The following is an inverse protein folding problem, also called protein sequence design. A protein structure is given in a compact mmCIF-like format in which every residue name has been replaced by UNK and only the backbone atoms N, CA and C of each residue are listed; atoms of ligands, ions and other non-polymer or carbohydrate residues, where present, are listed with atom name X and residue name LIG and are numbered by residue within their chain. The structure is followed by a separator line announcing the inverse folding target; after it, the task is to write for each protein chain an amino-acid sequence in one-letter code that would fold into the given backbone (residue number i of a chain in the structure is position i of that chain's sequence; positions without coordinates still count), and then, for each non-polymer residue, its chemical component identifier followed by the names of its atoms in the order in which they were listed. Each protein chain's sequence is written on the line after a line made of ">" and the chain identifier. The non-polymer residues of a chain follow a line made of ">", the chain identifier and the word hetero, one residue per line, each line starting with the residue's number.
data_IF_720290172699
#
_entry.id   IF_720290172699
#
_cell.length_a   1.000
_cell.length_b   1.000
_cell.length_c   1.000
_cell.angle_alpha   90.00
_cell.angle_beta   90.00
_cell.angle_gamma   90.00
#
_symmetry.space_group_name_H-M   'P 1'
#
loop_
_entity.id
_entity.type
_entity.pdbx_description
1 polymer ?
#
# COMPACT_ATOMS: atom_id res chain seq x y z
N UNK A 1 41.92 -53.86 15.38
CA UNK A 1 40.66 -53.31 16.64
C UNK A 1 39.33 -52.63 16.58
N UNK A 2 38.48 -53.31 17.33
CA UNK A 2 36.97 -53.35 17.45
C UNK A 2 36.72 -51.89 18.66
N UNK A 3 36.40 -50.90 18.55
CA UNK A 3 35.60 -50.07 19.06
C UNK A 3 33.98 -50.44 19.24
N UNK A 4 34.06 -50.29 20.26
CA UNK A 4 32.75 -50.75 21.05
C UNK A 4 31.38 -49.71 21.04
N UNK A 5 30.01 -50.13 20.35
CA UNK A 5 29.10 -49.78 20.41
C UNK A 5 28.56 -49.51 21.82
N UNK A 6 28.35 -48.02 22.07
CA UNK A 6 27.29 -47.52 22.86
C UNK A 6 26.05 -46.63 22.92
N UNK A 7 24.85 -47.29 22.76
CA UNK A 7 23.73 -45.78 22.26
C UNK A 7 23.28 -45.89 23.90
N UNK A 8 21.97 -45.09 24.20
CA UNK A 8 20.88 -45.10 24.97
C UNK A 8 21.35 -43.20 26.07
N UNK A 9 20.38 -42.60 26.02
CA UNK A 9 18.83 -42.86 26.27
C UNK A 9 17.74 -41.76 25.92
N UNK A 10 16.98 -41.95 25.74
CA UNK A 10 15.38 -41.10 25.58
C UNK A 10 15.23 -39.98 26.63
N UNK A 11 15.33 -38.70 26.02
CA UNK A 11 14.68 -37.58 26.39
C UNK A 11 13.77 -37.56 25.72
N UNK A 12 12.72 -38.23 26.06
CA UNK A 12 11.07 -37.85 25.47
C UNK A 12 10.86 -36.45 26.47
N UNK A 13 10.59 -35.14 26.49
CA UNK A 13 10.26 -34.20 27.08
C UNK A 13 9.16 -33.27 25.99
N UNK A 14 8.19 -33.57 25.51
CA UNK A 14 7.25 -33.49 25.43
C UNK A 14 7.09 -31.93 26.64
N UNK A 15 7.36 -30.53 25.62
CA UNK A 15 6.61 -29.69 25.79
C UNK A 15 5.63 -29.74 25.37
N UNK A 16 4.13 -30.37 25.60
CA UNK A 16 2.86 -30.34 25.18
C UNK A 16 2.47 -28.85 25.24
N UNK A 17 2.01 -28.02 24.25
CA UNK A 17 1.18 -26.86 24.56
C UNK A 17 1.86 -25.58 24.65
N UNK A 18 2.52 -25.48 23.57
CA UNK A 18 2.36 -24.01 23.69
C UNK A 18 0.58 -23.83 22.67
N UNK A 19 -0.21 -23.66 23.50
CA UNK A 19 -1.67 -23.33 22.41
C UNK A 19 -1.30 -22.73 21.93
N UNK A 20 -1.08 -23.31 20.76
CA UNK A 20 -1.00 -22.31 19.05
C UNK A 20 -2.91 -22.08 19.28
N UNK A 21 -3.43 -20.97 19.84
CA UNK A 21 -4.79 -20.50 19.52
C UNK A 21 -4.95 -20.76 18.12
N UNK A 22 -5.72 -21.34 17.82
CA UNK A 22 -6.39 -21.44 16.69
C UNK A 22 -6.67 -19.95 15.76
N UNK A 23 -5.74 -19.23 15.10
CA UNK A 23 -6.16 -18.85 14.37
C UNK A 23 -6.87 -18.76 13.27
N UNK A 24 -7.77 -18.01 13.94
CA UNK A 24 -9.23 -18.49 12.82
C UNK A 24 -9.02 -18.29 11.71
N UNK A 25 -9.35 -19.36 10.60
CA UNK A 25 -9.03 -19.59 9.39
C UNK A 25 -9.26 -18.53 8.29
N UNK A 26 -10.45 -17.45 8.87
CA UNK A 26 -9.89 -16.08 8.34
C UNK A 26 -8.93 -15.49 8.24
N UNK A 27 -8.39 -15.57 9.32
CA UNK A 27 -6.89 -14.67 9.23
C UNK A 27 -5.81 -15.07 8.11
N UNK A 28 -5.37 -17.02 8.05
CA UNK A 28 -5.29 -17.39 7.05
C UNK A 28 -5.45 -16.87 5.39
N UNK A 29 -7.20 -16.92 5.68
CA UNK A 29 -7.54 -16.70 4.29
C UNK A 29 -7.13 -15.19 3.89
N UNK A 30 -7.21 -14.11 4.79
CA UNK A 30 -6.94 -12.75 4.20
C UNK A 30 -5.44 -12.49 4.59
N UNK A 31 -4.91 -13.20 5.25
CA UNK A 31 -3.12 -13.01 4.60
C UNK A 31 -3.09 -13.58 3.34
N UNK A 32 -3.87 -14.74 3.23
CA UNK A 32 -3.41 -15.16 1.42
C UNK A 32 -3.86 -14.27 0.54
N UNK A 33 -4.77 -13.73 0.59
CA UNK A 33 -5.72 -12.42 -0.45
C UNK A 33 -4.85 -11.39 -0.23
N UNK A 34 -4.59 -10.92 0.67
CA UNK A 34 -3.59 -9.68 0.54
C UNK A 34 -2.22 -10.25 0.43
N UNK A 35 -1.59 -11.08 0.65
CA UNK A 35 -0.13 -11.19 0.00
C UNK A 35 -0.30 -11.61 -1.60
N UNK A 36 -1.58 -12.07 -2.09
CA UNK A 36 -1.55 -12.57 -3.84
C UNK A 36 -1.81 -11.11 -3.96
N UNK A 37 -2.72 -10.45 -3.74
CA UNK A 37 -2.55 -8.52 -4.19
C UNK A 37 -1.73 -8.05 -4.33
N UNK A 38 -0.36 -7.88 -3.21
CA UNK A 38 0.67 -7.53 -2.92
C UNK A 38 1.54 -8.07 -3.80
N UNK A 39 1.82 -9.48 -3.86
CA UNK A 39 2.65 -10.21 -4.42
C UNK A 39 1.98 -11.03 -5.65
N UNK A 40 1.07 -9.93 -6.73
CA UNK A 40 0.86 -10.62 -8.33
C UNK A 40 1.84 -11.44 -8.66
N UNK A 41 0.93 -12.57 -9.35
CA UNK A 41 2.07 -13.29 -10.20
C UNK A 41 1.98 -12.50 -11.97
N UNK A 42 3.30 -12.54 -12.14
CA UNK A 42 3.29 -12.01 -13.61
C UNK A 42 2.58 -11.94 -14.49
N UNK A 43 2.32 -10.75 -15.20
CA UNK A 43 1.99 -10.53 -16.49
C UNK A 43 1.84 -11.64 -17.77
N UNK A 44 1.28 -12.04 -18.56
CA UNK A 44 1.41 -13.01 -20.06
C UNK A 44 2.51 -12.04 -20.67
N UNK A 45 3.26 -13.44 -21.26
CA UNK A 45 4.35 -12.54 -21.88
C UNK A 45 3.75 -11.85 -23.28
N UNK A 46 2.85 -10.86 -23.24
CA UNK A 46 2.40 -10.51 -25.13
C UNK A 46 1.85 -9.11 -24.16
N UNK A 47 1.96 -7.89 -25.09
CA UNK A 47 1.41 -6.66 -24.99
C UNK A 47 0.13 -6.91 -24.48
N UNK A 48 -0.98 -7.11 -25.43
CA UNK A 48 -2.29 -7.72 -24.76
C UNK A 48 -2.59 -7.95 -23.67
N UNK A 49 -1.65 -8.85 -23.04
CA UNK A 49 -1.47 -9.49 -21.77
C UNK A 49 -0.82 -8.67 -20.32
N UNK A 50 -0.12 -7.83 -20.77
CA UNK A 50 0.54 -7.02 -19.97
C UNK A 50 -0.52 -6.47 -19.40
N UNK A 51 -1.43 -5.41 -20.60
CA UNK A 51 -2.50 -4.48 -20.14
C UNK A 51 -3.48 -5.14 -20.00
N UNK A 52 -4.07 -6.34 -20.09
CA UNK A 52 -4.84 -7.20 -19.71
C UNK A 52 -4.49 -7.34 -17.70
N UNK A 53 -3.42 -7.47 -17.12
CA UNK A 53 -3.44 -7.88 -16.11
C UNK A 53 -2.99 -6.19 -15.84
N UNK A 54 -2.73 -5.09 -16.31
CA UNK A 54 -2.92 -3.50 -15.24
C UNK A 54 -4.53 -3.42 -15.09
N UNK A 55 -5.54 -3.90 -15.80
CA UNK A 55 -6.65 -3.13 -15.93
C UNK A 55 -7.53 -4.00 -15.33
N UNK A 56 -7.06 -5.01 -14.91
CA UNK A 56 -7.71 -5.79 -13.98
C UNK A 56 -7.43 -5.71 -12.47
N UNK A 57 -6.14 -4.91 -12.16
CA UNK A 57 -5.82 -4.10 -10.75
C UNK A 57 -6.33 -2.49 -10.88
N UNK A 58 -6.54 -2.00 -11.77
CA UNK A 58 -7.04 -1.07 -11.63
C UNK A 58 -7.90 -0.16 -11.03
N UNK A 59 -9.15 -1.29 -10.92
CA UNK A 59 -10.02 -0.83 -10.12
C UNK A 59 -9.66 -0.68 -8.44
N UNK A 60 -8.84 -2.09 -8.37
CA UNK A 60 -8.61 -2.38 -6.49
C UNK A 60 -7.66 -0.87 -6.63
N UNK A 61 -6.57 -0.47 -7.54
CA UNK A 61 -5.52 0.43 -7.36
C UNK A 61 -6.61 1.74 -7.08
N UNK A 62 -7.55 1.98 -8.04
CA UNK A 62 -8.91 2.91 -7.96
C UNK A 62 -9.26 3.44 -6.38
N UNK A 63 -9.71 2.04 -5.96
CA UNK A 63 -10.42 1.95 -4.77
C UNK A 63 -9.42 2.30 -3.88
N UNK A 64 -8.03 1.85 -3.94
CA UNK A 64 -7.51 2.32 -2.76
C UNK A 64 -7.43 3.72 -2.48
N UNK A 65 -6.98 4.10 -3.50
CA UNK A 65 -6.44 5.24 -3.35
C UNK A 65 -7.59 6.55 -3.55
N UNK A 66 -8.86 6.23 -3.97
CA UNK A 66 -9.99 7.03 -3.70
C UNK A 66 -10.56 6.60 -2.56
N UNK A 67 -10.07 5.27 -1.90
CA UNK A 67 -10.23 5.56 -0.16
C UNK A 67 -9.48 6.27 0.46
N UNK A 68 -8.46 6.66 0.26
CA UNK A 68 -7.14 7.24 0.84
C UNK A 68 -7.77 8.65 0.86
N UNK A 69 -7.85 8.83 -0.65
CA UNK A 69 -8.15 10.42 -0.89
C UNK A 69 -9.68 10.64 -0.03
N UNK A 70 -10.49 9.94 0.10
CA UNK A 70 -12.17 10.24 0.66
C UNK A 70 -11.53 10.36 2.63
N UNK A 71 -10.53 9.80 2.81
CA UNK A 71 -10.71 10.02 4.49
C UNK A 71 -9.74 11.12 4.37
N UNK A 72 -9.05 11.49 3.30
CA UNK A 72 -8.06 12.67 3.43
C UNK A 72 -9.23 14.09 3.27
N UNK A 73 -10.20 13.83 2.60
CA UNK A 73 -11.31 14.86 2.22
C UNK A 73 -12.34 14.80 3.66
N UNK A 74 -12.50 13.82 4.25
CA UNK A 74 -12.99 14.00 5.26
C UNK A 74 -12.85 14.31 6.44
N UNK A 75 -11.14 14.20 7.05
CA UNK A 75 -9.98 15.26 7.36
C UNK A 75 -10.20 16.47 7.34
N UNK A 76 -9.88 17.11 6.15
CA UNK A 76 -10.18 18.20 5.17
C UNK A 76 -11.51 19.09 6.00
N UNK A 77 -12.37 18.81 5.57
CA UNK A 77 -13.71 18.75 6.38
C UNK A 77 -13.84 18.92 7.34
N UNK A 78 -13.70 18.03 8.27
CA UNK A 78 -13.04 18.13 10.02
C UNK A 78 -12.46 19.26 10.46
N UNK A 79 -11.46 19.85 9.98
CA UNK A 79 -10.50 20.77 10.20
C UNK A 79 -11.74 22.34 9.54
N UNK A 80 -12.31 22.13 8.43
CA UNK A 80 -13.13 23.36 7.85
C UNK A 80 -14.08 23.49 8.81
N UNK A 81 -14.96 22.76 9.43
CA UNK A 81 -15.64 23.10 10.74
C UNK A 81 -15.01 23.92 12.38
N UNK A 82 -14.06 23.81 11.72
CA UNK A 82 -12.80 24.66 13.24
C UNK A 82 -12.39 25.47 12.53
N UNK A 83 -11.76 26.00 11.64
CA UNK A 83 -10.68 26.93 11.57
C UNK A 83 -11.27 27.38 9.88
N UNK A 84 -12.55 27.13 9.44
CA UNK A 84 -12.84 27.28 8.22
C UNK A 84 -12.16 27.09 6.92
N UNK A 85 -13.01 26.89 5.65
CA UNK A 85 -12.91 26.48 4.39
C UNK A 85 -11.56 26.86 3.95
N UNK A 86 -10.68 26.23 3.95
CA UNK A 86 -9.30 26.45 2.47
C UNK A 86 -9.50 26.07 1.19
N UNK A 87 -9.78 27.13 0.16
CA UNK A 87 -10.38 27.00 -1.34
C UNK A 87 -8.95 26.55 -2.50
N UNK A 88 -7.68 26.83 -1.57
CA UNK A 88 -6.63 25.54 -2.69
C UNK A 88 -6.60 24.51 -2.45
N UNK A 89 -7.52 23.59 -0.85
CA UNK A 89 -6.78 22.59 -1.02
C UNK A 89 -7.78 21.64 -1.41
N UNK A 90 -8.86 21.55 -1.61
CA UNK A 90 -9.97 20.43 -2.48
C UNK A 90 -8.99 20.55 -4.04
N UNK A 91 -9.33 21.65 -4.65
CA UNK A 91 -8.50 21.48 -6.05
C UNK A 91 -7.20 20.54 -6.16
N UNK A 92 -6.26 21.24 -5.13
CA UNK A 92 -4.96 20.22 -4.52
C UNK A 92 -5.11 19.03 -4.81
N UNK A 93 -6.16 18.32 -3.66
CA UNK A 93 -6.83 17.06 -3.87
C UNK A 93 -7.40 16.02 -5.25
N UNK A 94 -7.95 16.69 -6.08
CA UNK A 94 -8.15 16.35 -7.31
C UNK A 94 -7.03 16.54 -7.95
N UNK A 95 -6.09 17.39 -8.27
CA UNK A 95 -5.07 17.61 -8.55
C UNK A 95 -4.06 15.85 -8.37
N UNK A 96 -3.93 15.48 -7.42
CA UNK A 96 -3.60 14.49 -6.75
C UNK A 96 -3.63 13.67 -6.93
N UNK A 97 -4.98 13.12 -7.17
CA UNK A 97 -5.71 12.03 -7.69
C UNK A 97 -5.26 12.00 -9.09
N UNK A 98 -5.43 13.35 -10.00
CA UNK A 98 -5.16 13.02 -11.15
C UNK A 98 -3.79 12.65 -11.93
N UNK A 99 -2.55 13.12 -11.13
CA UNK A 99 -1.50 12.72 -10.93
C UNK A 99 -1.25 11.09 -10.50
N UNK A 100 -1.98 10.46 -9.19
CA UNK A 100 -2.10 8.72 -9.34
C UNK A 100 -2.52 8.57 -10.37
N UNK A 101 -3.59 9.13 -10.82
CA UNK A 101 -4.01 8.12 -12.08
C UNK A 101 -2.72 8.21 -13.46
N UNK A 102 -2.12 9.14 -13.36
CA UNK A 102 -1.09 9.37 -14.59
C UNK A 102 -0.06 8.72 -13.95
N UNK A 103 0.37 8.37 -12.98
CA UNK A 103 1.29 7.54 -12.63
C UNK A 103 0.71 5.67 -12.80
N UNK A 104 -0.45 5.29 -12.84
CA UNK A 104 -0.60 4.34 -12.92
C UNK A 104 -0.60 3.44 -14.35
N UNK A 105 -1.49 4.88 -15.29
CA UNK A 105 -0.89 4.45 -16.77
C UNK A 105 0.43 4.62 -17.70
N UNK A 106 1.10 5.19 -16.68
CA UNK A 106 2.85 5.08 -17.14
C UNK A 106 3.11 3.26 -17.10
N UNK A 107 2.49 2.93 -15.82
CA UNK A 107 3.01 1.13 -15.36
C UNK A 107 2.95 0.22 -16.74
N UNK A 108 2.04 0.09 -17.61
CA UNK A 108 1.53 -0.60 -18.54
C UNK A 108 2.47 -0.35 -19.81
N UNK A 109 2.68 1.02 -19.97
CA UNK A 109 3.20 1.60 -20.66
C UNK A 109 4.99 1.15 -21.06
N UNK A 110 5.63 1.92 -19.54
CA UNK A 110 7.31 1.31 -18.76
C UNK A 110 7.14 -0.11 -19.22
N UNK A 111 6.26 -1.20 -18.91
CA UNK A 111 6.56 -2.55 -18.96
C UNK A 111 6.27 -2.95 -20.41
N UNK A 112 5.79 -2.79 -20.92
CA UNK A 112 5.27 -2.54 -22.79
C UNK A 112 6.83 -2.37 -23.53
N UNK A 113 7.10 -1.27 -22.90
CA UNK A 113 8.57 -0.54 -23.56
C UNK A 113 9.86 -1.77 -23.27
N UNK A 114 9.74 -1.76 -21.77
CA UNK A 114 10.62 -2.56 -21.32
C UNK A 114 10.22 -4.30 -22.34
N UNK A 115 9.49 -4.54 -22.29
CA UNK A 115 9.01 -6.01 -23.07
C UNK A 115 9.69 -5.54 -24.74
N UNK A 116 9.61 -4.57 -24.77
CA UNK A 116 9.90 -4.43 -26.58
C UNK A 116 11.44 -4.40 -27.11
N UNK A 117 12.08 -3.92 -26.00
CA UNK A 117 13.62 -3.85 -26.35
C UNK A 117 13.92 -4.91 -25.79
N UNK A 118 13.73 -5.67 -25.02
CA UNK A 118 14.54 -6.72 -24.03
C UNK A 118 13.52 -8.09 -23.66
N UNK A 119 12.67 -7.88 -24.54
CA UNK A 119 11.65 -9.18 -24.72
C UNK A 119 11.60 -10.12 -23.87
N UNK A 120 12.33 -11.46 -23.69
CA UNK A 120 12.14 -12.36 -22.68
C UNK A 120 13.36 -12.77 -21.39
N UNK A 121 14.22 -12.21 -21.88
CA UNK A 121 15.38 -12.24 -21.00
C UNK A 121 15.46 -11.35 -19.76
N UNK A 122 14.06 -10.45 -19.34
CA UNK A 122 13.88 -9.24 -18.44
C UNK A 122 13.06 -10.41 -17.42
N UNK A 123 13.40 -10.37 -15.92
CA UNK A 123 12.55 -10.63 -15.20
C UNK A 123 11.28 -9.93 -14.99
N UNK A 124 10.16 -10.22 -14.17
CA UNK A 124 8.59 -10.08 -14.75
C UNK A 124 8.93 -8.33 -13.53
N UNK A 125 9.01 -7.55 -14.40
CA UNK A 125 9.23 -6.12 -13.56
C UNK A 125 7.86 -5.53 -13.15
N UNK A 126 6.55 -5.82 -13.89
CA UNK A 126 5.20 -5.70 -13.49
C UNK A 126 4.74 -5.28 -11.94
N UNK A 127 4.98 -6.41 -11.37
CA UNK A 127 4.71 -6.85 -10.17
C UNK A 127 5.27 -5.64 -9.05
N UNK A 128 6.51 -5.11 -9.37
CA UNK A 128 7.58 -4.34 -8.58
C UNK A 128 7.05 -2.95 -8.90
N UNK A 129 6.73 -2.83 -9.97
CA UNK A 129 6.21 -1.11 -10.84
C UNK A 129 4.87 -0.92 -10.08
N UNK A 130 3.73 -2.05 -10.31
CA UNK A 130 2.59 -2.00 -9.40
C UNK A 130 2.91 -1.43 -7.67
N UNK A 131 3.53 -2.14 -7.15
CA UNK A 131 3.84 -2.21 -6.07
C UNK A 131 4.49 -0.53 -5.22
N UNK A 132 5.38 -0.11 -6.48
CA UNK A 132 5.94 1.50 -6.32
C UNK A 132 5.01 2.14 -6.51
N UNK A 133 3.73 2.36 -7.73
CA UNK A 133 3.22 3.22 -8.07
C UNK A 133 2.04 3.06 -7.26
N UNK A 134 1.61 2.22 -6.63
CA UNK A 134 0.58 2.12 -5.47
C UNK A 134 0.99 2.55 -3.92
N UNK A 135 2.59 2.64 -3.49
CA UNK A 135 3.06 3.01 -2.36
C UNK A 135 3.34 4.57 -2.55
N UNK A 136 3.83 4.90 -3.82
CA UNK A 136 3.73 6.31 -4.31
C UNK A 136 2.32 7.16 -4.07
N UNK A 137 1.50 6.20 -4.62
CA UNK A 137 0.04 6.87 -4.64
C UNK A 137 -0.99 7.28 -3.43
N UNK A 138 -1.07 6.05 -2.73
CA UNK A 138 -1.16 5.67 -0.99
C UNK A 138 -0.16 6.94 -0.65
N UNK A 139 0.96 7.42 -0.49
CA UNK A 139 1.96 8.44 0.01
C UNK A 139 0.87 10.11 -0.46
N UNK A 140 0.93 9.91 -1.78
CA UNK A 140 0.35 11.46 -2.08
C UNK A 140 -0.76 11.54 -1.63
N UNK A 141 -1.64 10.43 -1.99
CA UNK A 141 -3.10 10.79 -1.89
C UNK A 141 -4.04 10.73 -0.33
N UNK A 142 -2.91 10.13 0.48
CA UNK A 142 -3.33 9.68 2.11
C UNK A 142 -2.14 10.29 2.83
N UNK A 143 -0.87 9.95 2.53
CA UNK A 143 0.34 9.82 3.85
C UNK A 143 0.54 11.38 3.69
N UNK A 144 0.74 11.99 2.68
CA UNK A 144 0.77 13.47 2.42
C UNK A 144 -0.14 14.20 3.08
N UNK A 145 -0.97 14.59 2.59
CA UNK A 145 -2.33 15.27 3.47
C UNK A 145 -2.49 14.98 5.00
N UNK A 146 -2.66 13.77 5.12
CA UNK A 146 -2.58 13.40 6.98
C UNK A 146 -0.99 14.23 7.63
N UNK A 147 -0.26 13.97 7.11
CA UNK A 147 0.44 14.63 7.78
C UNK A 147 0.52 15.83 7.92
N UNK A 148 0.02 16.76 6.75
CA UNK A 148 -0.12 18.25 6.37
C UNK A 148 -1.28 19.01 7.44
N UNK A 149 -2.37 18.07 7.20
CA UNK A 149 -3.44 18.01 8.01
C UNK A 149 -3.44 18.06 9.84
N UNK A 150 -2.36 17.35 10.13
CA UNK A 150 -1.95 16.88 11.33
C UNK A 150 -0.69 17.95 11.98
N UNK A 151 0.30 18.41 11.28
CA UNK A 151 0.54 19.64 11.61
C UNK A 151 0.09 20.53 11.53
N UNK A 152 -0.61 21.39 10.66
CA UNK A 152 -1.83 22.38 10.91
C UNK A 152 -2.28 22.32 12.13
N UNK A 153 -3.13 21.10 12.20
CA UNK A 153 -3.61 20.64 13.70
C UNK A 153 -3.16 21.32 14.88
N UNK A 154 -1.48 20.82 14.87
CA UNK A 154 -1.24 20.77 16.18
C UNK A 154 -0.45 22.80 16.44
N UNK A 155 -0.47 23.24 15.04
CA UNK A 155 -0.32 24.73 15.32
C UNK A 155 -1.27 25.52 15.31
N UNK A 156 -2.36 24.60 15.59
CA UNK A 156 -3.60 25.51 15.73
C UNK A 156 -3.96 25.64 17.48
N UNK A 157 -3.69 24.46 17.59
CA UNK A 157 -3.72 23.87 19.08
C UNK A 157 -2.44 24.93 19.95
N UNK A 158 -1.09 24.90 19.49
CA UNK A 158 -0.46 25.64 20.24
C UNK A 158 -0.82 26.89 20.10
N UNK A 159 -1.11 27.65 18.83
CA UNK A 159 -1.73 28.54 18.88
C UNK A 159 -2.93 28.83 20.22
N UNK A 160 -3.75 28.15 20.28
CA UNK A 160 -4.86 28.84 21.40
C UNK A 160 -4.53 28.29 22.44
N UNK A 161 -3.49 27.46 22.90
CA UNK A 161 -3.13 27.24 24.44
C UNK A 161 -2.24 29.09 24.57
N UNK A 162 -1.36 29.30 23.87
CA UNK A 162 -0.38 30.46 24.07
C UNK A 162 -1.34 31.82 23.64
N UNK A 163 -2.91 31.76 23.82
CA UNK A 163 -3.41 32.50 23.41
C UNK A 163 -2.89 33.88 22.12
N UNK A 164 -2.10 33.42 21.60
CA UNK A 164 -1.97 34.23 20.18
C UNK A 164 -3.34 33.89 19.37
N UNK A 165 -4.37 34.70 19.61
CA UNK A 165 -5.59 34.86 18.58
C UNK A 165 -5.25 34.58 16.97
N UNK A 166 -6.22 33.73 16.83
CA UNK A 166 -6.31 34.31 14.80
C UNK A 166 -6.81 35.79 14.78
N UNK A 167 -5.70 36.93 14.25
CA UNK A 167 -6.11 38.00 13.77
C UNK A 167 -6.07 37.85 12.71
#
# INVERSE_FOLDING_TARGET
>A
MPHDYHPAPAAMSRSRNEEVAPSTGRDRSLGSRLARFLYPRPARRSVGGIFKWWERRRLAFSLIVGAGGGVSLLAHGALGWIEGDDPILLPALFWLLAVANVCYTLGPVTESILHRIWGRDVLPVGPHLFRAGLALSVGVTFLLPMLLFGVRAAVTLVRSVLGVGLA
#
